data_IF_732394607712
#
_entry.id   IF_732394607712
#
_cell.length_a   1.000
_cell.length_b   1.000
_cell.length_c   1.000
_cell.angle_alpha   90.00
_cell.angle_beta   90.00
_cell.angle_gamma   90.00
#
_symmetry.space_group_name_H-M   'P 1'
#
loop_
_entity.id
_entity.type
_entity.pdbx_description
1 polymer ?
#
# COMPACT_ATOMS: atom_id res chain seq x y z
N UNK A 1 -3.28 -1.87 -4.18
CA UNK A 1 -2.66 -3.64 -4.27
C UNK A 1 -3.87 -4.13 -4.52
N UNK A 2 -3.65 -4.99 -5.74
CA UNK A 2 -4.77 -5.88 -6.18
C UNK A 2 -5.16 -6.90 -4.81
N UNK A 3 -6.45 -6.54 -4.31
CA UNK A 3 -6.89 -7.49 -3.64
C UNK A 3 -7.86 -8.31 -4.47
N UNK A 4 -6.88 -9.78 -5.05
CA UNK A 4 -7.63 -10.84 -5.92
C UNK A 4 -8.06 -11.76 -4.98
N UNK A 5 -7.55 -12.55 -4.06
CA UNK A 5 -8.32 -13.50 -3.63
C UNK A 5 -8.52 -13.07 -2.13
N UNK A 6 -9.96 -14.01 -1.59
CA UNK A 6 -10.53 -13.92 -0.57
C UNK A 6 -9.35 -13.67 0.74
N UNK A 7 -8.23 -14.38 0.59
CA UNK A 7 -7.27 -14.36 2.05
C UNK A 7 -6.12 -13.19 1.96
N UNK A 8 -6.23 -12.34 0.60
CA UNK A 8 -5.66 -10.71 0.32
C UNK A 8 -6.89 -10.09 1.47
N UNK A 9 -7.73 -9.88 1.94
CA UNK A 9 -9.04 -9.18 2.05
C UNK A 9 -8.89 -9.58 4.08
N UNK A 10 -8.95 -8.25 4.85
CA UNK A 10 -9.35 -8.42 6.05
C UNK A 10 -9.88 -9.72 6.55
N UNK A 11 -9.69 -10.47 6.95
CA UNK A 11 -10.51 -11.77 8.08
C UNK A 11 -10.60 -12.67 7.06
N UNK A 12 -10.91 -12.42 5.41
CA UNK A 12 -11.22 -13.19 4.05
C UNK A 12 -12.95 -11.92 4.26
N UNK A 13 -13.08 -10.74 4.45
CA UNK A 13 -14.14 -10.25 4.36
C UNK A 13 -13.49 -9.48 2.58
N UNK A 14 -14.47 -9.98 1.54
CA UNK A 14 -14.07 -9.58 0.55
C UNK A 14 -15.17 -7.89 0.59
N UNK A 15 -15.79 -7.62 1.32
CA UNK A 15 -16.56 -6.32 1.78
C UNK A 15 -15.60 -5.03 2.32
N UNK A 16 -13.96 -5.71 2.63
CA UNK A 16 -13.63 -4.67 3.61
C UNK A 16 -12.57 -3.88 2.61
N UNK A 17 -12.66 -2.51 2.90
CA UNK A 17 -11.28 -1.69 2.28
C UNK A 17 -10.18 -1.92 2.33
N UNK A 18 -9.94 -3.08 3.25
CA UNK A 18 -8.52 -3.16 3.75
C UNK A 18 -8.05 -4.49 3.57
N UNK A 19 -6.56 -4.66 3.36
CA UNK A 19 -5.95 -5.39 3.27
C UNK A 19 -5.64 -6.09 4.12
N UNK A 20 -5.36 -7.93 4.65
CA UNK A 20 -5.03 -8.15 5.66
C UNK A 20 -3.95 -7.64 6.32
N UNK A 21 -2.65 -7.05 5.76
CA UNK A 21 -1.78 -6.50 6.70
C UNK A 21 -1.86 -5.38 7.08
N UNK A 22 -3.10 -4.20 6.47
CA UNK A 22 -3.51 -2.88 7.00
C UNK A 22 -4.18 -3.66 8.22
N UNK A 23 -4.53 -4.31 8.38
CA UNK A 23 -5.00 -4.19 10.22
C UNK A 23 -4.59 -5.32 11.07
N UNK A 24 -4.72 -5.30 12.34
CA UNK A 24 -4.01 -6.12 13.35
C UNK A 24 -5.04 -6.98 13.57
N UNK A 25 -4.26 -8.24 14.22
CA UNK A 25 -5.07 -9.15 15.05
C UNK A 25 -6.54 -9.34 15.14
N UNK A 26 -6.96 -7.72 16.11
CA UNK A 26 -8.22 -7.60 16.77
C UNK A 26 -8.84 -6.67 15.93
N UNK A 27 -8.76 -6.73 14.40
CA UNK A 27 -9.23 -5.92 13.44
C UNK A 27 -9.00 -4.49 13.67
N UNK A 28 -8.48 -3.98 14.19
CA UNK A 28 -8.33 -2.31 14.36
C UNK A 28 -7.02 -2.29 13.06
N UNK A 29 -7.59 -1.11 12.85
CA UNK A 29 -6.24 -0.21 11.47
C UNK A 29 -5.00 -0.11 12.10
N UNK A 30 -4.27 -0.32 11.54
CA UNK A 30 -2.68 0.22 11.97
C UNK A 30 -2.74 1.61 11.74
N UNK A 31 -1.71 2.15 11.97
CA UNK A 31 -1.19 3.67 12.16
C UNK A 31 -0.83 3.75 10.40
N UNK A 32 -0.32 5.08 9.77
CA UNK A 32 -0.35 5.77 8.85
C UNK A 32 1.08 4.55 8.40
N UNK A 33 1.65 5.38 9.73
CA UNK A 33 3.12 5.07 9.36
C UNK A 33 3.45 3.48 9.40
N UNK A 34 3.10 2.59 9.98
CA UNK A 34 2.65 1.31 9.83
C UNK A 34 2.46 0.68 8.51
N UNK A 35 1.42 1.18 7.56
CA UNK A 35 0.62 0.81 6.92
C UNK A 35 2.24 1.15 5.50
N UNK A 36 2.31 2.42 5.50
CA UNK A 36 3.66 2.78 4.79
C UNK A 36 4.80 1.86 5.22
N UNK A 37 5.54 1.50 5.98
CA UNK A 37 6.37 0.83 5.76
C UNK A 37 5.80 -0.70 5.39
N UNK A 38 5.09 -1.01 5.53
CA UNK A 38 4.40 -2.35 5.30
C UNK A 38 4.28 -2.55 3.66
N UNK A 39 3.97 -1.58 2.96
CA UNK A 39 3.47 -1.38 1.98
C UNK A 39 5.32 -1.13 0.98
N UNK A 40 6.24 -0.32 1.80
CA UNK A 40 7.89 -0.20 1.55
C UNK A 40 8.47 -1.26 0.96
N UNK A 41 8.39 -2.05 2.21
CA UNK A 41 8.91 -3.15 2.35
C UNK A 41 8.41 -4.63 1.54
N UNK A 42 6.88 -4.26 1.14
CA UNK A 42 6.65 -5.00 0.28
C UNK A 42 6.91 -4.60 -1.02
N UNK A 43 6.85 -3.25 -1.82
CA UNK A 43 7.50 -3.26 -3.21
C UNK A 43 8.60 -3.25 -3.46
N UNK A 44 9.54 -2.78 -2.18
CA UNK A 44 10.81 -3.37 -2.19
C UNK A 44 11.04 -4.79 -2.47
N UNK A 45 10.30 -5.67 -2.34
CA UNK A 45 10.56 -7.37 -3.03
C UNK A 45 10.09 -7.43 -4.53
N UNK A 46 9.94 -6.24 -5.14
CA UNK A 46 9.17 -6.37 -6.14
C UNK A 46 10.42 -5.26 -7.37
N UNK A 47 10.60 -4.35 -6.62
CA UNK A 47 12.18 -3.59 -7.24
C UNK A 47 13.42 -3.44 -6.89
N UNK A 48 13.64 -5.14 -6.57
CA UNK A 48 14.78 -5.43 -6.63
C UNK A 48 15.66 -4.53 -5.38
N UNK A 49 14.79 -4.56 -4.75
CA UNK A 49 15.66 -3.59 -2.94
C UNK A 49 15.83 -2.26 -3.21
N UNK A 50 15.17 -1.20 -4.10
CA UNK A 50 14.87 0.06 -4.46
C UNK A 50 14.24 0.62 -3.44
N UNK A 51 14.49 0.72 -2.24
CA UNK A 51 13.74 1.49 -1.51
C UNK A 51 13.05 3.07 -1.30
N UNK A 52 13.86 3.54 -2.03
CA UNK A 52 13.62 5.38 -2.78
C UNK A 52 12.46 5.30 -3.81
N UNK A 53 12.37 4.19 -4.57
CA UNK A 53 10.89 3.91 -5.71
C UNK A 53 10.10 3.31 -4.57
N UNK A 54 10.11 2.51 -4.00
CA UNK A 54 9.41 1.51 -2.97
C UNK A 54 8.45 2.29 -1.85
N UNK A 55 9.39 3.38 -1.49
CA UNK A 55 8.47 4.90 -1.31
C UNK A 55 7.34 5.71 -1.95
N UNK A 56 8.10 5.91 -3.05
CA UNK A 56 7.17 6.98 -4.30
C UNK A 56 6.00 5.42 -4.69
N UNK A 57 6.16 4.73 -4.73
CA UNK A 57 5.17 3.83 -4.93
C UNK A 57 3.86 3.85 -4.18
N UNK A 58 4.75 3.61 -2.88
CA UNK A 58 3.39 3.29 -1.29
C UNK A 58 2.63 4.54 -1.56
N UNK A 59 3.15 5.85 -1.78
CA UNK A 59 3.09 6.95 -1.69
C UNK A 59 1.81 7.33 -2.59
N UNK A 60 2.27 6.64 -3.67
CA UNK A 60 1.23 6.95 -4.56
C UNK A 60 -0.04 5.91 -4.76
N UNK A 61 0.15 4.49 -4.42
CA UNK A 61 -0.87 3.64 -4.17
C UNK A 61 -1.96 4.04 -2.89
N UNK A 62 -1.21 4.36 -1.56
CA UNK A 62 -2.27 4.58 -0.55
C UNK A 62 -2.98 5.80 -0.96
N UNK A 63 -2.11 7.64 -1.63
CA UNK A 63 -3.02 8.60 -2.08
C UNK A 63 -4.19 7.97 -3.11
N UNK A 64 -4.22 7.00 -3.90
CA UNK A 64 -5.30 6.99 -4.81
C UNK A 64 -6.43 6.43 -3.78
N UNK A 65 -6.37 5.57 -2.67
CA UNK A 65 -7.32 5.09 -1.97
C UNK A 65 -8.11 5.99 -1.13
N UNK A 66 -9.17 5.79 -1.60
CA UNK A 66 -10.36 7.17 -0.75
C UNK A 66 -9.99 6.99 0.93
N UNK A 67 -9.90 6.05 1.27
CA UNK A 67 -9.46 5.91 2.89
C UNK A 67 -8.34 7.10 3.33
N UNK A 68 -7.37 7.80 2.45
CA UNK A 68 -6.76 8.25 2.87
C UNK A 68 -6.93 9.48 2.51
N UNK A 69 -7.82 10.52 1.99
CA UNK A 69 -7.82 11.30 1.59
C UNK A 69 -8.01 12.80 2.35
N UNK A 70 -8.70 12.69 3.95
CA UNK A 70 -8.84 12.77 4.80
C UNK A 70 -8.33 13.05 5.67
N UNK A 71 -6.98 12.07 5.71
CA UNK A 71 -5.80 11.31 6.90
C UNK A 71 -4.40 12.36 6.63
N UNK A 72 -4.20 13.19 7.97
CA UNK A 72 -3.37 13.85 7.74
C UNK A 72 -1.94 13.21 8.11
N UNK A 73 -1.48 12.44 7.25
CA UNK A 73 -0.47 11.49 7.03
C UNK A 73 1.19 12.16 7.00
N UNK A 74 2.05 12.19 7.77
CA UNK A 74 2.97 13.38 7.39
C UNK A 74 3.99 12.04 6.35
N UNK A 75 4.15 11.12 6.23
CA UNK A 75 4.66 9.56 5.55
C UNK A 75 4.00 10.06 4.24
N UNK A 76 2.65 10.64 3.55
CA UNK A 76 1.76 10.55 2.51
C UNK A 76 2.67 12.00 2.13
N UNK A 77 3.57 13.33 2.36
CA UNK A 77 3.26 14.18 1.91
C UNK A 77 4.81 14.58 0.96
N UNK A 78 5.79 13.14 1.19
CA UNK A 78 6.49 13.27 0.24
C UNK A 78 6.54 12.98 -1.35
N UNK A 79 7.65 12.81 -2.27
CA UNK A 79 7.38 12.56 -3.59
C UNK A 79 6.63 11.20 -4.06
N UNK A 80 6.08 11.40 -4.88
CA UNK A 80 5.39 9.57 -5.30
C UNK A 80 5.98 9.51 -6.61
N UNK A 81 5.18 8.12 -7.26
CA UNK A 81 5.77 7.65 -8.31
C UNK A 81 4.75 8.14 -9.35
N UNK A 82 5.48 8.97 -10.68
CA UNK A 82 4.57 8.97 -11.51
C UNK A 82 3.68 7.55 -11.85
N UNK A 83 2.69 8.44 -13.05
CA UNK A 83 1.82 6.85 -13.38
C UNK A 83 2.60 5.98 -14.61
N UNK A 84 3.54 6.32 -15.42
CA UNK A 84 4.51 5.44 -15.42
C UNK A 84 5.09 4.22 -14.80
N UNK A 85 5.62 5.27 -14.11
CA UNK A 85 6.59 4.45 -12.68
C UNK A 85 5.84 3.43 -12.39
N UNK A 86 4.55 3.66 -11.82
CA UNK A 86 3.32 3.15 -11.05
C UNK A 86 3.01 2.00 -11.75
N UNK A 87 3.01 2.09 -12.82
CA UNK A 87 2.31 0.96 -13.82
C UNK A 87 2.87 -0.09 -14.42
N UNK A 88 4.27 0.72 -14.22
CA UNK A 88 5.70 -0.31 -14.33
C UNK A 88 5.79 -1.45 -13.31
N UNK A 89 5.82 -0.56 -11.87
CA UNK A 89 5.85 -1.41 -11.16
C UNK A 89 4.69 -2.58 -10.67
N UNK A 90 3.75 -2.52 -10.83
CA UNK A 90 2.76 -2.96 -11.22
C UNK A 90 2.03 -3.84 -11.66
N UNK A 91 2.66 -3.98 -13.36
CA UNK A 91 3.16 -5.42 -14.24
C UNK A 91 3.63 -6.21 -13.61
N UNK A 92 4.45 -5.83 -12.68
CA UNK A 92 5.34 -6.87 -12.41
C UNK A 92 4.74 -7.71 -10.65
N UNK A 93 3.61 -7.58 -10.17
CA UNK A 93 2.53 -8.25 -9.26
C UNK A 93 1.85 -9.53 -9.94
N UNK A 94 2.10 -9.42 -11.36
CA UNK A 94 1.21 -10.30 -12.23
C UNK A 94 2.37 -11.96 -11.97
#
# INVERSE_FOLDING_TARGET
MPLTKKEDFDNGDENSNFCLYCVNTDGSVKSCEEIFEGGVQFFMTQIEGDRQMAEKVTRKNMGELSYWRDKNCEVLKGEMATDEEFAEVMKKLS
#
